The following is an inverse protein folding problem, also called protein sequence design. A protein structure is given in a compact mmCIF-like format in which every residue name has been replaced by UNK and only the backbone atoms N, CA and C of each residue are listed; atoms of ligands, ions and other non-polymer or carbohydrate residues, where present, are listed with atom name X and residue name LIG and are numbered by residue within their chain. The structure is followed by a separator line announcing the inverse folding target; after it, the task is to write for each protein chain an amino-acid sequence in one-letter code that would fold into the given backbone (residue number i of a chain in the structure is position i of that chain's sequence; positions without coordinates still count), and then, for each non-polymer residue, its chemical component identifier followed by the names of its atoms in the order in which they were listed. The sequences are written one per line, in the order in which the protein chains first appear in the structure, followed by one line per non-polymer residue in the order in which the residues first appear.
data_IF_886384957237
#
_entry.id   IF_886384957237
#
_cell.length_a   1.000
_cell.length_b   1.000
_cell.length_c   1.000
_cell.angle_alpha   90.00
_cell.angle_beta   90.00
_cell.angle_gamma   90.00
#
_symmetry.space_group_name_H-M   'P 1'
#
loop_
_entity.id
_entity.type
_entity.pdbx_description
1 polymer ?
#
# COMPACT_ATOMS: atom_id res chain seq x y z
N UNK A 1 14.87 6.08 -15.31
CA UNK A 1 14.65 4.84 -15.21
C UNK A 1 13.01 4.89 -14.80
N UNK A 2 12.12 3.94 -15.05
CA UNK A 2 11.09 4.22 -14.99
C UNK A 2 10.45 3.50 -13.30
N UNK A 3 9.32 4.08 -12.98
CA UNK A 3 8.49 3.52 -11.75
C UNK A 3 8.12 2.17 -12.04
N UNK A 4 8.31 1.31 -11.08
CA UNK A 4 7.59 -0.67 -10.97
C UNK A 4 7.17 -0.69 -10.09
N UNK A 5 5.72 -1.15 -9.94
CA UNK A 5 5.12 -1.64 -8.72
C UNK A 5 5.07 -3.17 -8.67
N UNK A 6 5.41 -3.92 -7.70
CA UNK A 6 5.25 -5.07 -7.55
C UNK A 6 4.64 -5.78 -6.28
N UNK A 7 3.73 -5.85 -6.51
CA UNK A 7 2.86 -6.51 -5.29
C UNK A 7 2.93 -7.55 -4.66
N UNK A 8 3.62 -7.18 -3.79
CA UNK A 8 3.54 -8.65 -2.21
C UNK A 8 2.70 -9.38 -1.82
N UNK A 9 1.69 -8.55 -1.96
CA UNK A 9 0.50 -9.23 -1.16
C UNK A 9 -0.92 -7.92 -1.24
N UNK A 10 -2.35 -8.35 -1.77
CA UNK A 10 -3.42 -7.58 -2.09
C UNK A 10 -4.35 -8.30 -1.22
N UNK A 11 -4.19 -9.16 -0.64
CA UNK A 11 -5.98 -9.42 -0.03
C UNK A 11 -5.94 -8.82 1.15
N UNK A 12 -7.30 -8.13 1.53
CA UNK A 12 -7.66 -7.37 2.62
C UNK A 12 -8.30 -7.58 4.11
N UNK A 13 -7.94 -7.50 4.83
CA UNK A 13 -8.33 -7.80 6.02
C UNK A 13 -7.58 -9.03 6.52
N UNK A 14 -7.31 -9.88 5.69
CA UNK A 14 -6.42 -11.28 6.04
C UNK A 14 -6.08 -11.78 4.94
N UNK A 15 -5.12 -12.62 4.95
CA UNK A 15 -4.69 -13.26 3.87
C UNK A 15 -5.23 -14.67 3.60
N UNK A 16 -6.06 -14.68 2.49
CA UNK A 16 -6.33 -16.46 1.72
C UNK A 16 -5.64 -17.28 1.82
N UNK A 17 -6.01 -18.40 1.53
CA UNK A 17 -4.88 -20.20 1.24
C UNK A 17 -3.83 -19.10 0.09
N UNK A 18 -2.80 -19.59 0.53
CA UNK A 18 -1.66 -18.92 -0.73
C UNK A 18 -1.53 -17.60 -1.30
N UNK A 19 -2.41 -16.53 -0.23
CA UNK A 19 -2.28 -15.13 -0.50
C UNK A 19 -1.46 -15.09 0.57
N UNK A 20 -1.19 -12.87 0.43
CA UNK A 20 -0.55 -12.05 1.64
C UNK A 20 -1.54 -11.25 1.70
N UNK A 21 -1.06 -10.52 2.79
CA UNK A 21 -1.78 -9.28 2.81
C UNK A 21 -1.28 -8.25 2.35
N UNK A 22 -1.77 -6.64 2.08
CA UNK A 22 -1.49 -5.57 1.96
C UNK A 22 0.09 -5.44 2.05
N UNK A 23 0.92 -5.33 0.77
CA UNK A 23 2.34 -4.95 0.61
C UNK A 23 2.83 -4.53 -0.97
N UNK A 24 3.85 -3.76 -1.11
CA UNK A 24 4.14 -2.79 -2.71
C UNK A 24 5.34 -3.42 -2.34
N UNK A 25 6.28 -3.39 -3.39
CA UNK A 25 7.82 -2.86 -3.50
C UNK A 25 7.66 -2.27 -4.54
N UNK A 26 7.85 -0.87 -4.76
CA UNK A 26 7.90 0.24 -5.24
C UNK A 26 9.72 0.40 -5.78
N UNK A 27 10.07 0.35 -7.21
CA UNK A 27 11.47 -0.06 -7.31
C UNK A 27 12.05 0.95 -8.77
N UNK A 28 12.63 2.01 -8.61
CA UNK A 28 12.99 2.81 -9.64
C UNK A 28 14.67 2.68 -9.83
N UNK A 29 15.62 1.95 -10.46
CA UNK A 29 17.28 2.06 -10.22
C UNK A 29 17.33 1.07 -8.86
N UNK A 30 18.27 1.88 -8.04
CA UNK A 30 18.84 1.30 -7.15
C UNK A 30 17.81 1.63 -5.74
N UNK A 31 17.18 2.39 -6.06
CA UNK A 31 15.72 2.88 -4.68
C UNK A 31 14.71 1.67 -5.04
N UNK A 32 14.20 1.01 -3.86
CA UNK A 32 13.25 0.18 -3.67
C UNK A 32 12.57 0.14 -1.75
N UNK A 33 11.22 0.66 -1.85
CA UNK A 33 10.56 1.04 -1.29
C UNK A 33 9.57 -0.03 -0.80
N UNK A 34 9.40 -0.56 0.46
CA UNK A 34 8.67 -1.51 0.64
C UNK A 34 7.15 -0.75 1.36
N UNK A 35 5.99 -0.32 0.57
CA UNK A 35 4.96 0.38 1.09
C UNK A 35 3.97 -0.97 1.51
N UNK A 36 3.66 -0.81 3.04
CA UNK A 36 2.67 -1.85 3.98
C UNK A 36 3.53 -2.73 3.50
N UNK A 37 3.35 -3.66 4.60
CA UNK A 37 3.96 -5.03 5.24
C UNK A 37 3.21 -5.95 6.07
N UNK A 38 1.86 -6.29 5.18
CA UNK A 38 0.81 -6.93 5.99
C UNK A 38 1.59 -8.63 6.07
N UNK A 39 1.04 -9.28 6.44
CA UNK A 39 1.20 -11.16 6.68
C UNK A 39 1.93 -11.73 5.27
N UNK A 40 2.83 -12.09 5.26
CA UNK A 40 2.77 -12.54 4.46
C UNK A 40 3.89 -11.86 2.79
N UNK A 41 3.99 -10.74 3.09
CA UNK A 41 4.73 -10.42 2.13
C UNK A 41 6.34 -10.08 2.26
N UNK A 42 6.79 -10.43 3.56
CA UNK A 42 7.86 -10.24 3.78
C UNK A 42 9.03 -11.61 2.92
N UNK A 43 8.12 -12.54 3.20
CA UNK A 43 8.27 -13.56 2.46
C UNK A 43 8.38 -13.78 0.81
N UNK A 44 7.57 -12.95 0.58
CA UNK A 44 7.13 -12.65 -1.38
C UNK A 44 8.25 -11.38 -1.94
N UNK A 45 8.68 -10.49 -0.79
CA UNK A 45 9.44 -9.55 -0.73
C UNK A 45 10.73 -10.39 -1.39
N UNK A 46 11.52 -11.22 -0.64
CA UNK A 46 12.81 -12.38 -1.11
C UNK A 46 12.78 -13.02 -2.56
N UNK A 47 11.54 -12.88 -2.75
CA UNK A 47 11.55 -13.30 -4.36
C UNK A 47 12.36 -12.59 -5.36
N UNK A 48 11.46 -11.29 -4.93
CA UNK A 48 12.03 -9.98 -5.96
C UNK A 48 13.27 -9.34 -5.54
N UNK A 49 13.74 -8.88 -4.23
CA UNK A 49 14.66 -8.31 -4.11
C UNK A 49 15.57 -9.01 -2.79
N UNK A 50 16.50 -8.63 -2.55
CA UNK A 50 17.51 -9.24 -1.33
C UNK A 50 16.81 -8.04 -0.39
N UNK A 51 16.47 -8.51 0.57
CA UNK A 51 15.94 -7.52 1.87
C UNK A 51 16.99 -6.68 2.34
N UNK A 52 18.45 -6.62 2.13
CA UNK A 52 19.47 -5.80 2.52
C UNK A 52 19.25 -4.45 1.46
N UNK A 53 19.02 -4.93 0.21
CA UNK A 53 18.60 -3.61 -0.42
C UNK A 53 17.43 -2.40 -0.54
N UNK A 54 16.98 -2.74 0.69
CA UNK A 54 15.52 -2.10 0.83
C UNK A 54 16.08 -0.75 1.24
N UNK A 55 15.54 -0.02 0.42
CA UNK A 55 16.12 1.77 0.72
C UNK A 55 14.80 2.42 1.68
N UNK A 56 13.84 2.13 2.13
CA UNK A 56 12.82 2.28 2.79
C UNK A 56 12.12 1.30 3.04
N UNK A 57 10.84 1.48 4.01
CA UNK A 57 9.71 1.01 4.67
C UNK A 57 8.15 2.31 4.73
N UNK A 58 7.52 2.22 4.10
CA UNK A 58 6.42 2.89 4.36
C UNK A 58 5.28 2.42 4.52
N UNK A 59 4.21 2.66 6.20
CA UNK A 59 3.18 1.88 6.59
C UNK A 59 2.14 2.86 6.32
N UNK A 60 1.25 2.49 6.02
CA UNK A 60 -0.15 3.65 5.72
C UNK A 60 -0.65 3.56 6.96
N UNK A 61 -0.84 2.84 7.58
CA UNK A 61 -1.59 2.81 8.97
C UNK A 61 -1.29 1.43 9.70
N UNK A 62 -2.07 1.21 11.13
CA UNK A 62 -2.56 0.50 12.30
C UNK A 62 -2.93 -0.58 12.05
N UNK A 63 -3.79 -0.72 11.08
CA UNK A 63 -4.30 -2.35 10.64
C UNK A 63 -2.97 -3.37 11.10
N UNK A 64 -2.81 -4.99 11.42
CA UNK A 64 -2.10 -5.75 11.43
C UNK A 64 -1.93 -5.98 9.96
N UNK A 65 -3.15 -6.04 9.13
CA UNK A 65 -3.07 -6.08 7.70
C UNK A 65 -2.27 -5.62 6.83
N UNK A 66 -1.57 -4.35 7.60
CA UNK A 66 -0.50 -3.83 6.94
C UNK A 66 0.70 -3.65 6.99
N UNK A 67 0.50 -4.73 8.35
CA UNK A 67 2.29 -3.59 8.76
C UNK A 67 2.97 -5.33 9.85
N UNK A 68 2.07 -6.53 9.75
CA UNK A 68 1.98 -7.51 10.48
C UNK A 68 3.31 -8.61 10.52
N UNK A 69 3.99 -8.24 9.11
CA UNK A 69 5.60 -8.73 8.95
C UNK A 69 6.83 -7.96 9.68
N UNK A 70 6.76 -6.19 10.02
CA UNK A 70 7.67 -5.90 10.55
C UNK A 70 8.04 -6.58 12.09
N UNK A 71 6.87 -6.84 12.69
CA UNK A 71 7.47 -7.87 14.25
C UNK A 71 8.66 -8.89 13.83
N UNK A 72 8.62 -9.80 13.42
CA UNK A 72 8.96 -10.98 12.53
C UNK A 72 10.13 -10.51 11.57
N UNK A 73 9.69 -9.75 10.84
CA UNK A 73 11.09 -8.51 10.02
C UNK A 73 12.02 -8.42 11.27
N UNK A 74 12.16 -7.80 12.34
CA UNK A 74 12.47 -7.68 13.11
C UNK A 74 13.80 -8.36 13.40
N UNK A 75 13.37 -9.56 13.37
CA UNK A 75 14.53 -10.33 13.86
C UNK A 75 14.92 -11.01 12.49
N UNK A 76 14.58 -10.72 11.49
CA UNK A 76 15.30 -11.18 10.25
C UNK A 76 16.40 -9.78 9.99
N UNK A 77 15.66 -8.82 10.15
CA UNK A 77 16.67 -8.25 9.70
C UNK A 77 17.89 -7.71 10.87
N UNK A 78 17.47 -7.67 12.00
CA UNK A 78 18.58 -7.86 13.12
C UNK A 78 20.17 -9.19 13.08
N UNK A 79 19.77 -10.06 12.75
CA UNK A 79 19.90 -10.87 12.77
C UNK A 79 20.54 -12.13 11.89
N UNK A 80 19.48 -11.70 10.53
CA UNK A 80 20.13 -12.58 9.57
C UNK A 80 20.51 -11.54 8.60
N UNK A 81 19.63 -10.45 8.09
CA UNK A 81 20.24 -9.46 6.94
C UNK A 81 21.39 -8.52 7.26
N UNK A 82 21.75 -8.12 9.21
CA UNK A 82 22.66 -7.75 9.37
C UNK A 82 22.24 -6.20 8.93
N UNK A 83 21.12 -5.50 8.74
CA UNK A 83 20.42 -4.28 7.86
C UNK A 83 20.06 -3.96 9.33
N UNK A 84 20.30 -3.01 9.49
CA UNK A 84 19.98 -1.80 10.85
C UNK A 84 19.65 -0.30 10.27
N UNK A 85 18.69 0.91 10.97
CA UNK A 85 18.65 2.00 10.44
C UNK A 85 17.71 2.05 9.48
N UNK A 86 16.95 0.94 9.27
CA UNK A 86 15.76 1.56 7.75
C UNK A 86 15.20 2.40 8.08
N UNK A 87 15.25 3.30 7.44
CA UNK A 87 14.25 4.62 7.17
C UNK A 87 12.96 4.22 7.18
N UNK A 88 11.82 4.35 8.27
CA UNK A 88 10.26 3.50 8.08
C UNK A 88 9.61 5.16 8.75
N UNK A 89 8.40 5.03 7.46
CA UNK A 89 7.43 6.14 7.64
C UNK A 89 6.28 5.34 8.06
N UNK A 90 5.48 5.87 9.24
CA UNK A 90 4.41 5.42 9.90
C UNK A 90 3.88 6.30 10.46
N UNK A 91 2.61 6.13 10.96
CA UNK A 91 1.71 7.29 11.84
C UNK A 91 1.98 6.44 13.27
N UNK A 92 2.09 6.96 14.11
CA UNK A 92 2.56 6.89 15.42
C UNK A 92 1.99 6.19 16.23
N UNK A 93 0.67 5.93 16.03
CA UNK A 93 0.23 4.35 16.40
C UNK A 93 0.41 3.34 16.03
N UNK A 94 1.12 3.09 14.58
CA UNK A 94 1.46 2.36 14.38
C UNK A 94 2.59 1.53 15.01
N UNK A 95 3.83 3.08 15.65
CA UNK A 95 4.87 2.46 16.06
C UNK A 95 4.41 1.68 17.13
N UNK A 96 3.85 2.33 18.14
CA UNK A 96 3.17 2.24 19.25
C UNK A 96 2.89 0.48 19.59
N UNK A 97 1.83 0.31 18.06
CA UNK A 97 1.39 -1.20 17.96
C UNK A 97 2.32 -2.32 17.53
N UNK A 98 3.71 -1.53 16.89
CA UNK A 98 4.63 -2.46 16.24
C UNK A 98 5.57 -2.68 17.56
N UNK A 99 5.89 -2.02 18.41
CA UNK A 99 6.76 -1.94 19.77
C UNK A 99 6.24 -2.64 20.60
N UNK A 100 4.71 -2.61 20.55
CA UNK A 100 3.81 -3.97 21.94
C UNK A 100 3.51 -5.18 20.94
N UNK A 101 3.76 -5.41 19.67
CA UNK A 101 3.71 -6.50 19.28
C UNK A 101 4.96 -7.14 19.25
N UNK A 102 6.09 -6.80 19.25
CA UNK A 102 7.35 -7.17 19.40
C UNK A 102 7.50 -7.16 20.35
N UNK A 103 7.36 -6.92 21.50
CA UNK A 103 7.76 -6.94 23.11
C UNK A 103 9.10 -5.87 23.32
N UNK A 104 9.39 -4.57 22.53
CA UNK A 104 10.19 -3.78 22.83
C UNK A 104 10.92 -2.96 21.72
N UNK A 105 11.44 -1.96 21.89
CA UNK A 105 11.94 -1.21 21.52
C UNK A 105 13.04 -1.71 19.88
N UNK A 106 12.61 -1.12 18.69
CA UNK A 106 12.57 -1.18 17.05
C UNK A 106 13.57 -0.44 16.75
N UNK A 107 13.72 0.69 17.55
CA UNK A 107 14.62 1.67 16.61
C UNK A 107 16.23 1.62 16.56
N UNK A 108 16.69 0.26 16.80
CA UNK A 108 18.09 -0.44 16.04
C UNK A 108 17.63 -0.50 14.87
N UNK A 109 16.75 -1.29 14.46
CA UNK A 109 16.40 -1.70 13.09
C UNK A 109 16.02 -0.56 12.27
N UNK A 110 14.15 0.15 12.79
CA UNK A 110 13.59 0.26 12.07
C UNK A 110 13.81 2.31 12.56
N UNK A 111 14.51 2.69 12.10
CA UNK A 111 14.81 4.47 11.96
C UNK A 111 13.44 5.22 11.63
N UNK A 112 12.75 5.27 12.82
CA UNK A 112 10.87 5.49 12.47
C UNK A 112 10.71 7.00 12.30
N UNK A 113 9.94 7.71 11.70
CA UNK A 113 9.82 8.46 10.95
C UNK A 113 8.32 8.65 11.00
N UNK A 114 8.06 9.48 11.96
CA UNK A 114 6.58 9.71 12.30
C UNK A 114 5.89 10.90 10.96
N UNK A 115 4.51 10.11 10.37
CA UNK A 115 4.22 10.69 9.30
C UNK A 115 2.45 11.01 9.63
N UNK A 116 2.18 11.81 8.99
CA UNK A 116 0.39 12.28 8.78
C UNK A 116 -0.19 13.07 8.11
N UNK A 117 -1.28 13.76 8.25
CA UNK A 117 -1.96 14.37 6.63
C UNK A 117 -0.91 15.39 6.74
N UNK A 118 -0.35 15.68 4.96
CA UNK A 118 0.41 16.73 4.19
C UNK A 118 2.05 16.56 4.40
N UNK A 119 2.22 15.58 5.16
CA UNK A 119 3.67 15.35 5.11
C UNK A 119 4.20 14.76 3.76
N UNK A 120 5.22 15.47 3.48
CA UNK A 120 6.06 14.86 2.56
C UNK A 120 7.79 14.94 2.78
N UNK A 121 8.25 13.81 2.14
CA UNK A 121 9.24 13.14 2.59
C UNK A 121 10.34 13.02 1.40
N UNK A 122 11.60 12.25 1.24
CA UNK A 122 12.20 11.79 0.13
C UNK A 122 12.49 9.93 0.37
N UNK A 123 12.50 9.16 -0.41
CA UNK A 123 13.30 8.12 -0.09
C UNK A 123 14.10 7.83 -1.74
N UNK A 124 15.20 8.25 -1.45
CA UNK A 124 16.02 7.50 -3.04
C UNK A 124 15.67 8.82 -3.92
N UNK A 125 15.22 7.96 -4.97
CA UNK A 125 14.47 9.29 -5.93
C UNK A 125 13.20 9.49 -6.12
N UNK A 126 12.39 8.66 -5.01
CA UNK A 126 11.21 8.71 -4.72
C UNK A 126 10.47 9.86 -4.01
N UNK A 127 9.70 10.66 -4.38
CA UNK A 127 9.15 11.86 -3.51
C UNK A 127 7.66 11.35 -3.21
N UNK A 128 7.62 11.27 -1.56
CA UNK A 128 6.32 10.93 -1.23
C UNK A 128 5.54 12.27 -1.03
N UNK A 129 4.42 11.93 -0.77
CA UNK A 129 2.88 13.01 -0.42
C UNK A 129 1.76 12.38 0.17
N UNK A 130 1.69 12.14 1.57
CA UNK A 130 0.64 11.59 2.30
C UNK A 130 -0.77 12.39 2.42
N UNK A 131 -1.45 12.13 2.10
CA UNK A 131 -3.13 12.45 2.87
C UNK A 131 -3.97 11.78 3.41
N UNK A 132 -4.29 12.22 4.51
CA UNK A 132 -5.21 11.03 5.33
C UNK A 132 -6.55 11.15 5.21
N UNK A 133 -7.08 9.78 4.96
CA UNK A 133 -8.43 9.21 4.49
C UNK A 133 -9.29 8.83 5.19
N UNK A 134 -10.57 8.65 5.08
CA UNK A 134 -11.60 8.43 6.02
C UNK A 134 -11.98 6.89 6.59
N UNK A 135 -10.95 6.67 7.31
CA UNK A 135 -10.98 5.25 8.08
C UNK A 135 -10.67 5.66 9.75
N UNK A 136 -11.50 4.51 10.36
CA UNK A 136 -11.57 4.17 12.05
C UNK A 136 -10.00 4.46 12.63
N UNK A 137 -8.88 3.96 11.83
CA UNK A 137 -7.79 4.94 12.63
C UNK A 137 -6.82 6.09 11.33
N UNK A 138 -5.68 7.05 12.08
CA UNK A 138 -5.46 7.22 11.22
C UNK A 138 -4.30 6.47 9.69
N UNK A 139 -4.89 6.73 8.76
CA UNK A 139 -4.75 6.29 7.61
C UNK A 139 -4.19 6.99 6.40
N UNK A 140 -3.13 6.86 6.45
CA UNK A 140 -2.53 7.53 4.90
C UNK A 140 -2.47 6.77 3.75
N UNK A 141 -3.08 7.34 2.73
CA UNK A 141 -2.82 7.51 0.91
C UNK A 141 -1.75 7.92 0.84
N UNK A 142 -0.98 8.03 -0.23
CA UNK A 142 0.51 8.05 -0.33
C UNK A 142 0.14 8.20 -2.14
N UNK A 143 1.03 9.33 -2.19
CA UNK A 143 1.11 10.05 -3.85
C UNK A 143 2.92 9.40 -4.12
N UNK A 144 3.44 8.94 -5.05
CA UNK A 144 5.10 9.14 -5.25
C UNK A 144 5.46 9.43 -6.35
N UNK A 145 6.11 9.94 -6.51
CA UNK A 145 6.43 11.00 -7.78
C UNK A 145 7.65 10.72 -8.12
N UNK A 146 8.30 10.17 -9.42
CA UNK A 146 9.63 10.31 -9.99
C UNK A 146 9.56 10.68 -11.41
N UNK A 147 10.70 12.21 -11.56
CA UNK A 147 10.42 12.56 -12.97
C UNK A 147 8.95 12.98 -13.27
N UNK A 148 8.54 12.80 -14.52
CA UNK A 148 7.24 12.71 -14.50
C UNK A 148 5.77 11.82 -14.51
N UNK A 149 6.71 10.72 -13.69
CA UNK A 149 5.87 9.64 -13.49
C UNK A 149 5.00 9.68 -12.07
N UNK A 150 3.98 9.28 -12.01
CA UNK A 150 3.03 9.43 -10.88
C UNK A 150 2.28 8.29 -10.61
N UNK A 151 2.41 8.01 -8.95
CA UNK A 151 1.90 6.72 -8.29
C UNK A 151 1.20 6.87 -7.50
N UNK A 152 -0.22 6.30 -7.16
CA UNK A 152 -1.18 6.15 -6.19
C UNK A 152 -1.59 5.55 -5.28
N UNK A 153 -1.54 5.02 -4.10
CA UNK A 153 -2.13 4.32 -3.15
C UNK A 153 -3.18 4.93 -2.33
N UNK A 154 -4.34 4.18 -2.14
CA UNK A 154 -5.17 4.86 -1.70
C UNK A 154 -5.45 4.73 -0.21
N UNK A 155 -4.32 3.80 -0.03
CA UNK A 155 -4.75 2.89 1.60
C UNK A 155 -6.21 2.75 1.73
N UNK A 156 -6.49 1.77 3.01
CA UNK A 156 -7.90 1.80 3.00
C UNK A 156 -8.57 3.07 3.42
N UNK A 157 -10.22 3.74 3.03
CA UNK A 157 -10.77 4.58 2.72
C UNK A 157 -12.42 4.00 2.85
N UNK A 158 -13.22 5.05 3.03
CA UNK A 158 -14.24 5.00 2.68
C UNK A 158 -14.77 6.00 1.63
N UNK A 159 -16.01 5.91 1.22
CA UNK A 159 -16.53 6.66 -0.23
C UNK A 159 -16.65 8.07 0.11
N UNK A 160 -16.61 8.63 1.16
CA UNK A 160 -16.46 9.95 1.82
C UNK A 160 -15.46 10.91 1.19
N UNK A 161 -14.29 9.91 1.49
CA UNK A 161 -12.86 10.19 0.90
C UNK A 161 -12.95 11.20 -0.42
N UNK A 162 -12.60 12.15 -0.83
CA UNK A 162 -12.00 12.88 -2.44
C UNK A 162 -10.95 12.26 -2.78
N UNK A 163 -10.48 10.98 -3.80
CA UNK A 163 -9.35 10.65 -3.90
C UNK A 163 -8.64 12.03 -4.80
N UNK A 164 -8.95 13.25 -4.56
CA UNK A 164 -8.55 13.86 -5.73
C UNK A 164 -7.78 14.59 -4.28
N UNK A 165 -8.23 14.33 -2.80
CA UNK A 165 -6.48 14.62 -1.91
C UNK A 165 -5.59 14.37 -2.11
N UNK A 166 -5.26 13.33 -3.24
CA UNK A 166 -3.67 12.94 -3.90
C UNK A 166 -3.22 13.84 -5.00
N UNK A 167 -4.72 14.86 -5.49
CA UNK A 167 -3.88 15.70 -6.62
C UNK A 167 -3.93 15.10 -7.86
N UNK A 168 -4.00 15.65 -9.22
CA UNK A 168 -4.40 15.04 -10.60
C UNK A 168 -2.59 14.62 -11.21
N UNK A 169 -3.40 13.95 -12.67
CA UNK A 169 -1.67 13.22 -13.46
C UNK A 169 -1.35 12.18 -12.96
N UNK A 170 -2.72 11.29 -12.31
CA UNK A 170 -1.85 10.01 -11.48
C UNK A 170 -2.52 9.03 -12.90
N UNK A 171 -0.81 8.70 -13.01
CA UNK A 171 -0.33 7.73 -14.07
C UNK A 171 -1.04 6.22 -13.69
N UNK A 172 -0.54 5.71 -12.44
CA UNK A 172 -1.32 4.38 -12.17
C UNK A 172 -1.52 5.04 -10.78
N UNK A 173 -3.22 4.54 -10.30
CA UNK A 173 -3.88 4.57 -9.10
C UNK A 173 -4.04 2.86 -8.80
N UNK A 174 -3.57 2.65 -7.31
CA UNK A 174 -3.65 1.14 -6.86
C UNK A 174 -4.84 1.53 -5.76
N UNK A 175 -6.18 0.95 -6.09
CA UNK A 175 -6.84 1.19 -5.05
C UNK A 175 -7.67 0.54 -4.53
N UNK A 176 -8.05 0.22 -3.16
CA UNK A 176 -8.57 -0.71 -2.35
C UNK A 176 -10.03 -0.61 -3.12
N UNK A 177 -10.85 -2.03 -3.22
CA UNK A 177 -12.16 -2.40 -3.12
C UNK A 177 -12.56 -3.61 -2.39
N UNK A 178 -12.30 -3.37 -1.15
CA UNK A 178 -12.34 -4.44 0.34
C UNK A 178 -13.96 -5.24 -0.14
N UNK A 179 -15.19 -4.30 -0.44
CA UNK A 179 -16.28 -4.70 -0.05
C UNK A 179 -17.25 -4.79 -1.35
N UNK A 180 -17.99 -5.68 -1.21
CA UNK A 180 -19.45 -6.25 -2.46
C UNK A 180 -20.02 -5.13 -2.81
N UNK A 181 -20.80 -4.65 -3.88
CA UNK A 181 -21.23 -4.01 -3.96
C UNK A 181 -23.04 -3.95 -3.21
N UNK A 182 -23.17 -4.55 -2.41
CA UNK A 182 -24.61 -4.78 -1.78
C UNK A 182 -24.23 -4.00 -0.21
N UNK A 183 -22.65 -4.14 0.18
CA UNK A 183 -22.17 -3.12 1.28
C UNK A 183 -21.94 -1.85 1.01
N UNK A 184 -22.15 -1.43 -0.08
CA UNK A 184 -21.53 0.02 -0.31
C UNK A 184 -21.89 0.89 0.84
N UNK A 185 -21.53 1.95 1.34
CA UNK A 185 -21.16 2.90 2.83
C UNK A 185 -21.65 2.02 3.72
N UNK A 186 -21.47 1.03 3.86
CA UNK A 186 -21.97 0.13 5.37
C UNK A 186 -20.56 0.34 6.27
N UNK A 187 -19.30 0.47 5.46
CA UNK A 187 -18.01 0.25 6.29
C UNK A 187 -17.06 1.42 5.80
N UNK A 188 -16.32 1.87 6.07
CA UNK A 188 -14.90 2.60 5.78
C UNK A 188 -14.27 2.16 4.61
N UNK A 189 -14.54 0.97 3.43
CA UNK A 189 -13.90 0.56 2.86
C UNK A 189 -14.79 1.35 1.53
N UNK A 190 -14.32 0.79 0.36
CA UNK A 190 -15.17 0.88 -0.85
C UNK A 190 -15.66 -0.17 -1.51
N UNK A 191 -16.45 0.22 -2.89
CA UNK A 191 -16.87 -1.37 -3.39
C UNK A 191 -15.97 -1.28 -4.77
N UNK A 192 -15.73 -2.17 -5.39
CA UNK A 192 -15.08 -2.06 -7.14
C UNK A 192 -16.10 -0.34 -7.81
N UNK A 193 -17.20 -0.53 -7.76
CA UNK A 193 -17.86 0.74 -8.57
C UNK A 193 -17.78 1.78 -7.89
N UNK A 194 -17.22 2.17 -6.33
CA UNK A 194 -16.72 3.05 -5.58
C UNK A 194 -15.47 3.88 -5.89
N UNK A 195 -14.65 2.61 -6.52
CA UNK A 195 -13.09 2.64 -6.55
C UNK A 195 -13.50 2.91 -8.24
N UNK A 196 -13.93 2.65 -8.71
CA UNK A 196 -13.60 3.27 -10.31
C UNK A 196 -14.80 4.20 -10.36
N UNK A 197 -15.34 5.29 -9.66
CA UNK A 197 -15.98 6.22 -9.70
C UNK A 197 -14.89 7.24 -9.26
N UNK A 198 -14.26 6.79 -8.05
CA UNK A 198 -13.48 7.86 -7.46
C UNK A 198 -12.13 8.02 -8.52
N UNK A 199 -11.72 7.13 -9.16
CA UNK A 199 -10.31 7.08 -9.94
C UNK A 199 -10.74 7.80 -11.36
N UNK A 200 -11.83 7.64 -11.55
CA UNK A 200 -12.48 8.69 -12.99
C UNK A 200 -12.59 9.84 -12.74
N UNK A 201 -12.72 10.21 -11.61
CA UNK A 201 -12.68 11.99 -10.59
C UNK A 201 -11.74 12.16 -10.82
N UNK A 202 -10.55 11.27 -10.12
CA UNK A 202 -9.34 12.19 -9.94
C UNK A 202 -8.29 12.02 -11.36
N UNK A 203 -9.16 11.92 -12.33
CA UNK A 203 -8.30 11.66 -13.58
C UNK A 203 -7.36 10.71 -14.09
N UNK A 204 -7.61 9.62 -12.99
CA UNK A 204 -6.51 8.28 -12.82
C UNK A 204 -6.56 7.98 -14.48
N UNK A 205 -5.05 7.82 -15.57
CA UNK A 205 -4.98 6.39 -16.55
C UNK A 205 -5.38 5.22 -16.63
N UNK A 206 -4.44 4.81 -15.27
CA UNK A 206 -4.61 3.42 -15.05
C UNK A 206 -5.42 3.17 -13.78
N UNK A 207 -5.95 2.26 -13.45
CA UNK A 207 -6.45 1.62 -12.31
C UNK A 207 -6.25 0.21 -11.84
N UNK A 208 -5.77 0.05 -11.01
CA UNK A 208 -5.55 -1.23 -10.41
C UNK A 208 -6.69 -1.71 -9.16
N UNK A 209 -7.03 -2.70 -8.96
CA UNK A 209 -8.07 -2.69 -7.60
C UNK A 209 -6.91 -3.99 -7.11
N UNK A 210 -7.09 -3.48 -5.78
CA UNK A 210 -5.91 -4.02 -4.49
C UNK A 210 -7.69 -4.40 -3.25
N UNK A 211 -6.59 -4.86 -2.22
CA UNK A 211 -7.46 -5.31 -0.91
C UNK A 211 -8.49 -5.65 -0.90
N UNK A 212 -9.19 -6.47 -2.10
CA UNK A 212 -10.12 -7.59 -2.27
C UNK A 212 -10.17 -8.58 -1.35
N UNK A 213 -11.28 -8.86 -0.45
CA UNK A 213 -11.87 -9.80 0.40
C UNK A 213 -10.85 -11.59 -0.05
N UNK A 214 -10.35 -12.37 0.29
CA UNK A 214 -10.40 -13.78 0.15
C UNK A 214 -11.28 -14.15 -0.88
N UNK A 215 -11.40 -14.93 -1.73
CA UNK A 215 -12.23 -15.57 -2.34
C UNK A 215 -13.60 -14.57 -3.11
N UNK A 216 -13.16 -12.96 -3.10
CA UNK A 216 -14.22 -11.85 -3.80
C UNK A 216 -13.87 -12.75 -5.49
N UNK A 217 -15.62 -12.27 -6.15
CA UNK A 217 -15.44 -12.14 -7.20
C UNK A 217 -14.49 -11.10 -8.10
N UNK A 218 -13.34 -11.38 -8.16
CA UNK A 218 -12.55 -10.23 -9.50
C UNK A 218 -12.99 -10.17 -10.56
N UNK A 219 -13.58 -11.22 -11.21
CA UNK A 219 -14.29 -10.43 -12.65
C UNK A 219 -15.27 -9.59 -12.41
N UNK A 220 -16.30 -9.83 -11.25
CA UNK A 220 -17.35 -9.23 -11.36
C UNK A 220 -16.50 -7.80 -10.84
N UNK A 221 -15.91 -7.91 -9.56
CA UNK A 221 -15.32 -6.48 -9.43
C UNK A 221 -14.61 -6.01 -10.33
N UNK A 222 -13.89 -6.66 -11.42
CA UNK A 222 -13.31 -5.64 -12.50
C UNK A 222 -14.70 -5.58 -13.18
N UNK A 223 -15.05 -5.79 -14.04
CA UNK A 223 -16.50 -5.43 -14.47
C UNK A 223 -17.43 -4.16 -13.99
N UNK A 224 -17.88 -4.22 -12.76
CA UNK A 224 -17.87 -3.15 -11.79
C UNK A 224 -17.39 -1.90 -12.01
N UNK A 225 -15.72 -2.04 -11.76
CA UNK A 225 -14.78 -0.84 -11.72
C UNK A 225 -14.75 -0.42 -13.00
N UNK A 226 -14.81 -1.12 -14.50
CA UNK A 226 -14.39 -0.46 -15.70
C UNK A 226 -15.70 -0.05 -15.51
N UNK A 227 -17.23 -0.26 -15.46
CA UNK A 227 -18.14 0.55 -15.89
C UNK A 227 -17.92 1.98 -15.52
N UNK A 228 -17.72 2.33 -14.08
CA UNK A 228 -17.74 3.46 -13.46
C UNK A 228 -16.48 4.52 -13.92
N UNK A 229 -15.09 3.66 -14.00
CA UNK A 229 -13.84 4.31 -14.49
C UNK A 229 -14.20 4.89 -16.03
N UNK A 230 -14.42 3.51 -16.84
CA UNK A 230 -15.08 3.92 -17.78
C UNK A 230 -13.72 4.00 -18.65
N UNK A 231 -12.35 2.78 -18.32
CA UNK A 231 -11.73 2.44 -19.35
C UNK A 231 -11.82 0.40 -18.61
N UNK A 232 -10.56 -0.12 -19.31
CA UNK A 232 -10.63 -1.33 -18.69
C UNK A 232 -9.30 -1.41 -17.18
N UNK A 233 -9.64 -1.79 -16.59
CA UNK A 233 -9.27 -2.27 -14.85
C UNK A 233 -8.30 -3.56 -14.77
N UNK A 234 -7.59 -3.34 -14.29
CA UNK A 234 -6.50 -4.91 -13.28
C UNK A 234 -7.30 -4.88 -12.33
N UNK A 235 -6.75 -6.07 -11.96
CA UNK A 235 -6.75 -6.47 -10.65
C UNK A 235 -5.27 -6.91 -10.03
N UNK A 236 -4.61 -6.56 -8.65
CA UNK A 236 -3.08 -6.45 -7.67
C UNK A 236 -3.68 -8.34 -7.90
N UNK A 237 -2.63 -8.95 -7.96
CA UNK A 237 -2.51 -10.65 -7.76
C UNK A 237 -0.83 -10.46 -7.41
N UNK A 238 -0.94 -11.09 -6.63
CA UNK A 238 0.71 -11.57 -6.03
C UNK A 238 1.82 -12.21 -6.93
N UNK A 239 3.01 -11.30 -7.04
CA UNK A 239 3.96 -11.27 -7.88
C UNK A 239 3.37 -10.61 -9.34
N UNK A 240 2.38 -9.98 -9.54
CA UNK A 240 2.13 -8.93 -10.38
C UNK A 240 3.46 -7.58 -10.22
N UNK A 241 4.04 -7.44 -11.42
CA UNK A 241 4.65 -6.46 -12.18
C UNK A 241 3.65 -5.54 -12.65
N UNK A 242 4.17 -4.38 -12.18
CA UNK A 242 3.28 -3.18 -13.20
C UNK A 242 4.43 -2.06 -13.33
N UNK A 243 4.41 -1.72 -14.39
CA UNK A 243 5.96 -0.50 -15.00
C UNK A 243 4.86 0.29 -15.12
N UNK A 244 4.94 1.75 -15.21
CA UNK A 244 4.54 3.02 -15.20
C UNK A 244 5.67 3.69 -16.46
#
# INVERSE_FOLDING_TARGET
MGLSVTVLGCDGSYAGPGGACSGYLLSSGDTHVWLDCGPGTLANLQQHLDPREISGIVVSHSHPDHWGDLPVGYAAFAYYFDRHSIATYGTSDTRERLITAKGGAVDDVYDWHTITDGSEFDIGAFHFRCAVTDHPVETLAVRVEIGSQVFAYTSDTGSAWPLTALGTGIDLLLCEATFPEDQAGEFAHLTASEAGAAARTAGAKRLVLTHLLPGADHEAARTNAAAMFGADVEIATTNLRIDL
#
